data_IF_049079033619
#
_entry.id   IF_049079033619
#
_cell.length_a   1.000
_cell.length_b   1.000
_cell.length_c   1.000
_cell.angle_alpha   90.00
_cell.angle_beta   90.00
_cell.angle_gamma   90.00
#
_symmetry.space_group_name_H-M   'P 1'
#
loop_
_entity.id
_entity.type
_entity.pdbx_description
1 polymer ?
#
# COMPACT_ATOMS: atom_id res chain seq x y z
N UNK A 1 -28.87 -65.38 -28.09
CA UNK A 1 -28.10 -65.59 -29.44
C UNK A 1 -27.20 -64.31 -29.38
N UNK A 2 -25.56 -64.93 -29.19
CA UNK A 2 -24.48 -66.01 -29.99
C UNK A 2 -23.89 -65.09 -30.41
N UNK A 3 -22.18 -65.40 -29.68
CA UNK A 3 -21.07 -65.79 -30.44
C UNK A 3 -20.17 -65.44 -31.23
N UNK A 4 -19.30 -65.19 -31.92
CA UNK A 4 -18.28 -65.69 -31.12
C UNK A 4 -17.01 -64.27 -31.48
N UNK A 5 -15.47 -64.86 -31.60
CA UNK A 5 -15.00 -65.95 -30.69
C UNK A 5 -13.11 -65.40 -30.70
N UNK A 6 -12.63 -66.17 -29.73
CA UNK A 6 -11.40 -67.00 -30.64
C UNK A 6 -10.06 -66.19 -30.45
N UNK A 7 -8.72 -66.29 -30.37
CA UNK A 7 -8.10 -67.73 -29.62
C UNK A 7 -6.96 -67.13 -29.16
N UNK A 8 -6.29 -67.58 -27.74
CA UNK A 8 -5.71 -68.51 -27.55
C UNK A 8 -3.79 -68.45 -28.06
N UNK A 9 -3.47 -68.66 -26.92
CA UNK A 9 -2.02 -69.83 -26.90
C UNK A 9 -1.25 -69.26 -25.33
N UNK A 10 -1.41 -70.50 -24.85
CA UNK A 10 -0.85 -70.91 -23.48
C UNK A 10 0.38 -71.41 -23.62
N UNK A 11 1.58 -70.96 -23.32
CA UNK A 11 2.54 -71.78 -22.57
C UNK A 11 2.13 -72.23 -21.45
N UNK A 12 2.53 -73.32 -21.19
CA UNK A 12 2.31 -73.64 -19.42
C UNK A 12 4.10 -73.71 -18.74
N UNK A 13 4.72 -73.88 -17.58
CA UNK A 13 5.52 -74.49 -16.91
C UNK A 13 5.03 -74.38 -15.29
N UNK A 14 5.20 -75.52 -14.79
CA UNK A 14 5.04 -75.79 -13.28
C UNK A 14 6.35 -75.45 -13.22
N UNK A 15 6.50 -75.38 -11.07
CA UNK A 15 7.43 -75.58 -10.57
C UNK A 15 6.67 -75.29 -9.13
N UNK A 16 6.52 -76.10 -8.34
CA UNK A 16 6.22 -75.98 -6.53
C UNK A 16 7.31 -75.72 -6.24
N UNK A 17 7.19 -74.99 -4.67
CA UNK A 17 7.65 -75.27 -3.68
C UNK A 17 7.60 -74.05 -2.41
N UNK A 18 7.05 -74.60 -1.33
CA UNK A 18 7.41 -74.84 -0.31
C UNK A 18 7.69 -73.40 0.28
N UNK A 19 6.90 -72.43 1.18
CA UNK A 19 7.00 -71.32 2.24
C UNK A 19 7.39 -71.62 2.95
N UNK A 20 8.69 -70.83 3.26
CA UNK A 20 9.97 -71.00 4.77
C UNK A 20 10.09 -69.46 5.11
N UNK A 21 9.16 -69.26 5.74
CA UNK A 21 9.85 -67.76 6.58
C UNK A 21 11.31 -67.82 7.17
N UNK A 22 11.62 -67.28 5.95
CA UNK A 22 13.04 -66.22 6.58
C UNK A 22 12.98 -65.38 7.70
N UNK A 23 13.51 -65.37 9.18
CA UNK A 23 13.42 -64.32 9.92
C UNK A 23 14.46 -63.30 9.26
N UNK A 24 14.61 -62.20 9.07
CA UNK A 24 15.79 -61.24 8.12
C UNK A 24 16.60 -60.79 9.40
N UNK A 25 18.29 -60.70 8.85
CA UNK A 25 18.85 -60.43 9.57
C UNK A 25 19.12 -59.13 9.46
N UNK A 26 19.17 -58.21 11.23
CA UNK A 26 19.29 -56.99 11.37
C UNK A 26 20.42 -56.55 10.93
N UNK A 27 19.99 -56.06 9.76
CA UNK A 27 21.02 -55.01 8.97
C UNK A 27 21.67 -54.00 9.40
N UNK A 28 22.62 -53.82 10.47
CA UNK A 28 23.52 -52.59 11.17
C UNK A 28 23.20 -51.29 9.93
N UNK A 29 22.97 -50.55 10.49
CA UNK A 29 22.63 -49.14 9.73
C UNK A 29 24.63 -48.35 10.28
N UNK A 30 25.47 -48.67 8.99
CA UNK A 30 26.70 -48.04 9.03
C UNK A 30 26.22 -46.77 9.31
N UNK A 31 27.17 -46.20 10.23
CA UNK A 31 27.13 -44.12 10.62
C UNK A 31 28.17 -43.88 10.20
N UNK A 32 27.72 -43.15 8.67
CA UNK A 32 28.24 -42.17 7.69
C UNK A 32 28.54 -41.01 8.35
N UNK A 33 29.41 -41.03 9.35
CA UNK A 33 29.83 -39.22 9.98
C UNK A 33 30.48 -38.60 8.79
N UNK A 34 29.41 -38.27 8.16
CA UNK A 34 29.85 -37.20 7.10
C UNK A 34 30.09 -35.75 7.97
N UNK A 35 31.29 -35.18 8.07
CA UNK A 35 31.92 -34.18 8.77
C UNK A 35 31.21 -32.87 8.26
N UNK A 36 30.66 -32.69 9.05
CA UNK A 36 30.07 -31.07 8.54
C UNK A 36 31.14 -30.16 9.54
N UNK A 37 31.46 -29.85 8.76
CA UNK A 37 32.14 -28.21 9.01
C UNK A 37 31.68 -27.30 9.16
N UNK A 38 31.60 -27.19 10.46
CA UNK A 38 31.04 -26.05 11.11
C UNK A 38 31.26 -24.49 10.57
N UNK A 39 30.25 -24.90 9.84
CA UNK A 39 30.41 -22.83 9.19
C UNK A 39 29.91 -22.12 10.51
N UNK A 40 30.69 -21.34 10.55
CA UNK A 40 30.52 -20.62 11.56
C UNK A 40 29.32 -19.42 11.85
N UNK A 41 28.05 -19.89 11.47
CA UNK A 41 26.80 -18.88 11.62
C UNK A 41 27.00 -18.45 12.65
N UNK A 42 27.90 -16.61 12.01
CA UNK A 42 27.97 -15.42 12.40
C UNK A 42 26.92 -14.92 13.64
N UNK A 43 26.91 -14.44 14.29
CA UNK A 43 25.16 -13.40 15.12
C UNK A 43 24.33 -13.52 14.73
N UNK A 44 23.19 -13.80 14.12
CA UNK A 44 22.35 -13.26 13.27
C UNK A 44 22.26 -12.03 14.58
N UNK A 45 22.52 -11.28 13.83
CA UNK A 45 21.81 -9.63 13.95
C UNK A 45 20.74 -9.16 14.28
N UNK A 46 20.12 -9.71 14.62
CA UNK A 46 18.82 -9.62 15.11
C UNK A 46 18.39 -8.01 14.92
N UNK A 47 17.56 -7.68 14.44
CA UNK A 47 17.55 -5.89 13.63
C UNK A 47 16.21 -5.78 15.04
N UNK A 48 16.02 -5.15 15.77
CA UNK A 48 15.55 -4.86 16.43
C UNK A 48 14.37 -3.45 16.06
N UNK A 49 13.25 -3.74 15.19
CA UNK A 49 13.16 -2.28 14.54
C UNK A 49 11.59 -2.54 15.80
N UNK A 50 11.48 -0.97 15.37
CA UNK A 50 10.34 -0.51 16.63
C UNK A 50 9.63 0.67 16.23
N UNK A 51 8.18 0.76 16.31
CA UNK A 51 8.15 2.09 16.03
C UNK A 51 6.63 2.38 16.39
N UNK A 52 6.55 3.85 17.19
CA UNK A 52 5.90 4.42 17.93
C UNK A 52 4.90 5.30 17.09
N UNK A 53 3.86 6.08 17.76
CA UNK A 53 2.77 7.08 16.74
C UNK A 53 2.64 7.65 18.34
N UNK A 54 2.11 9.22 17.97
CA UNK A 54 1.19 9.87 18.45
C UNK A 54 0.22 11.06 17.84
N UNK A 55 -0.51 11.16 18.60
CA UNK A 55 -2.17 11.77 17.92
C UNK A 55 -1.31 13.39 18.13
N UNK A 56 -1.83 14.06 17.16
CA UNK A 56 -1.65 15.56 17.08
C UNK A 56 -2.96 16.29 16.05
N UNK A 57 -2.78 17.77 16.34
CA UNK A 57 -4.07 17.62 15.93
C UNK A 57 -4.72 18.22 14.50
N UNK A 58 -5.83 18.21 14.47
CA UNK A 58 -6.28 17.92 12.54
C UNK A 58 -6.26 16.42 12.48
N UNK A 59 -6.30 15.44 13.43
CA UNK A 59 -6.57 14.25 13.44
C UNK A 59 -5.27 13.52 12.18
N UNK A 60 -4.44 13.76 12.79
CA UNK A 60 -2.49 13.87 12.39
C UNK A 60 -1.79 11.83 13.28
N UNK A 61 -1.07 11.68 12.73
CA UNK A 61 -0.28 11.01 13.66
C UNK A 61 1.14 10.78 13.10
N UNK A 62 1.97 11.40 14.13
CA UNK A 62 3.03 11.63 14.44
C UNK A 62 3.93 10.28 14.47
N UNK A 63 4.63 9.83 13.66
CA UNK A 63 5.13 8.06 13.57
C UNK A 63 6.75 8.48 13.75
N UNK A 64 6.86 7.88 14.54
CA UNK A 64 8.93 7.28 14.88
C UNK A 64 9.33 5.92 14.45
N UNK A 65 9.92 5.62 13.62
CA UNK A 65 10.73 4.46 13.49
C UNK A 65 11.88 4.16 13.89
N UNK A 66 12.55 3.21 14.26
CA UNK A 66 13.56 2.93 14.62
C UNK A 66 14.05 1.92 13.93
N UNK A 67 15.63 1.64 13.39
CA UNK A 67 15.67 0.74 12.74
C UNK A 67 17.70 0.36 12.57
N UNK A 68 18.04 0.59 13.90
CA UNK A 68 19.27 1.19 14.03
C UNK A 68 20.11 0.27 12.97
N UNK A 69 19.78 -1.06 12.50
CA UNK A 69 20.84 -1.60 11.78
C UNK A 69 20.20 -1.15 10.53
N UNK A 70 19.28 -0.86 9.74
CA UNK A 70 18.78 -0.41 8.43
C UNK A 70 19.22 1.46 8.31
N UNK A 71 20.27 1.59 8.33
CA UNK A 71 20.44 3.19 7.96
C UNK A 71 20.25 3.43 6.75
N UNK A 72 19.32 4.64 6.18
CA UNK A 72 19.56 4.73 4.99
C UNK A 72 18.86 3.59 3.76
N UNK A 73 17.71 2.98 4.47
CA UNK A 73 16.69 1.97 3.84
C UNK A 73 15.46 2.36 3.64
N UNK A 74 14.81 1.76 2.25
CA UNK A 74 13.52 2.19 2.32
C UNK A 74 12.53 1.71 2.94
N UNK A 75 11.55 2.26 3.49
CA UNK A 75 10.24 1.93 4.00
C UNK A 75 9.08 1.34 3.34
N UNK A 76 8.10 1.38 3.08
CA UNK A 76 7.17 1.83 2.63
C UNK A 76 5.76 1.73 4.12
N UNK A 77 5.32 2.29 4.35
CA UNK A 77 4.15 2.75 5.01
C UNK A 77 3.05 2.23 4.95
N UNK A 78 2.31 1.42 5.24
CA UNK A 78 0.38 1.10 5.04
C UNK A 78 -0.23 1.55 6.01
N UNK A 79 -1.19 2.30 5.64
CA UNK A 79 -2.37 2.58 6.58
C UNK A 79 -4.16 2.86 6.10
N UNK A 80 -4.63 1.70 6.18
CA UNK A 80 -5.81 1.84 6.07
C UNK A 80 -6.33 1.46 4.45
N UNK A 81 -5.33 1.17 3.58
CA UNK A 81 -5.25 0.92 2.11
C UNK A 81 -3.98 1.85 1.64
N UNK A 82 -4.35 2.91 2.34
CA UNK A 82 -3.13 3.93 1.63
C UNK A 82 -1.31 3.62 2.17
N UNK A 83 -0.58 3.59 1.13
CA UNK A 83 0.65 3.58 0.64
C UNK A 83 1.57 4.75 -0.10
N UNK A 84 2.91 4.55 0.96
CA UNK A 84 3.77 5.87 0.30
C UNK A 84 5.28 5.52 0.71
N UNK A 85 6.00 5.39 0.58
CA UNK A 85 7.48 5.48 0.44
C UNK A 85 8.03 6.16 1.06
N UNK A 86 8.90 6.17 2.23
CA UNK A 86 9.62 6.78 2.98
C UNK A 86 11.13 6.22 3.21
N UNK A 87 11.89 6.61 4.17
CA UNK A 87 13.47 6.26 4.17
C UNK A 87 14.01 6.63 5.84
N UNK A 88 14.45 5.36 5.99
CA UNK A 88 15.07 6.12 7.59
C UNK A 88 16.61 6.69 7.10
N UNK A 89 17.13 7.73 8.10
CA UNK A 89 18.15 8.35 8.23
C UNK A 89 19.80 7.66 7.91
N UNK A 90 20.50 8.42 8.14
CA UNK A 90 22.15 7.92 8.54
C UNK A 90 21.94 6.83 9.98
N UNK A 91 21.60 7.45 10.89
CA UNK A 91 21.05 6.69 12.36
C UNK A 91 20.09 5.63 12.25
N UNK A 92 19.56 5.13 11.07
CA UNK A 92 18.29 4.09 11.38
C UNK A 92 16.80 4.68 11.84
N UNK A 93 16.83 5.65 11.69
CA UNK A 93 15.30 6.56 12.02
C UNK A 93 14.72 7.69 10.75
N UNK A 94 13.35 6.77 10.94
CA UNK A 94 12.45 7.63 10.03
C UNK A 94 11.36 8.62 10.99
N UNK A 95 10.91 9.71 10.54
CA UNK A 95 9.88 10.33 10.93
C UNK A 95 8.93 10.66 10.17
N UNK A 96 7.67 11.14 10.12
CA UNK A 96 6.60 11.49 9.32
C UNK A 96 5.60 11.72 10.21
N UNK A 97 4.62 12.85 9.37
CA UNK A 97 3.25 12.76 10.07
C UNK A 97 2.31 12.84 8.79
N UNK A 98 1.41 11.86 9.51
CA UNK A 98 0.36 11.06 8.51
C UNK A 98 -1.40 11.32 9.10
N UNK A 99 -2.14 11.65 7.82
CA UNK A 99 -3.36 11.68 7.82
C UNK A 99 -3.74 10.26 8.95
N UNK A 100 -4.52 10.29 9.61
CA UNK A 100 -5.19 9.07 10.35
C UNK A 100 -6.93 9.03 9.31
N UNK A 101 -6.55 8.04 8.93
CA UNK A 101 -8.06 7.82 7.89
C UNK A 101 -8.95 6.71 8.89
N UNK A 102 -8.49 6.26 9.89
CA UNK A 102 -9.60 5.85 10.93
C UNK A 102 -9.45 6.09 12.16
N UNK A 103 -10.39 6.32 13.27
CA UNK A 103 -10.38 6.63 14.93
C UNK A 103 -9.48 5.88 15.58
N UNK A 104 -9.35 4.58 14.92
CA UNK A 104 -8.32 3.16 15.53
C UNK A 104 -7.60 2.86 14.50
N UNK A 105 -6.51 3.74 14.67
CA UNK A 105 -5.10 4.02 13.21
C UNK A 105 -4.18 2.48 13.36
N UNK A 106 -4.07 1.87 12.69
CA UNK A 106 -3.00 0.74 12.40
C UNK A 106 -2.43 0.93 11.26
N UNK A 107 -0.64 1.41 12.15
CA UNK A 107 0.28 1.54 10.88
C UNK A 107 1.35 0.31 10.54
N UNK A 108 1.22 0.05 9.74
CA UNK A 108 2.58 -0.91 9.31
C UNK A 108 3.36 -0.17 8.24
N UNK A 109 5.12 -0.23 9.05
CA UNK A 109 6.13 -0.44 8.30
C UNK A 109 6.83 -1.38 7.99
N UNK A 110 6.86 -1.81 6.40
CA UNK A 110 7.63 -2.84 5.75
C UNK A 110 8.72 -1.89 5.07
N UNK A 111 10.11 -3.28 5.40
CA UNK A 111 11.40 -2.92 4.49
C UNK A 111 11.56 -3.58 3.49
N UNK A 112 11.99 -3.57 2.59
CA UNK A 112 12.41 -4.44 1.34
C UNK A 112 13.38 -5.72 1.80
N UNK A 113 14.05 -6.17 3.11
CA UNK A 113 14.41 -7.74 3.37
C UNK A 113 13.42 -7.90 3.87
N UNK A 114 11.53 -7.76 4.21
CA UNK A 114 10.51 -8.41 5.00
C UNK A 114 10.26 -8.17 6.39
N UNK A 115 11.59 -7.06 7.25
CA UNK A 115 11.34 -7.04 8.01
C UNK A 115 10.24 -5.57 8.12
N UNK A 116 9.88 -5.19 9.48
CA UNK A 116 8.69 -4.17 9.61
C UNK A 116 8.33 -4.06 11.41
N UNK A 117 7.62 -2.92 11.49
CA UNK A 117 6.78 -2.37 12.52
C UNK A 117 5.63 -2.67 12.56
N UNK A 118 4.80 -2.49 13.79
CA UNK A 118 3.14 -2.30 13.37
C UNK A 118 2.98 -0.85 14.84
N UNK A 119 2.10 -0.10 14.89
CA UNK A 119 1.69 0.09 16.12
C UNK A 119 0.05 0.97 15.47
N UNK A 120 -0.40 0.76 16.82
CA UNK A 120 -1.77 1.12 16.88
C UNK A 120 -1.88 2.31 17.77
N UNK A 121 -2.92 3.29 17.83
CA UNK A 121 -3.18 4.41 18.12
C UNK A 121 -4.72 4.83 18.06
N UNK A 122 -5.37 5.53 18.90
CA UNK A 122 -6.68 6.09 18.88
C UNK A 122 -6.89 7.45 18.21
N UNK A 123 -7.01 7.76 17.24
CA UNK A 123 -7.26 9.28 16.76
C UNK A 123 -8.61 9.54 17.26
N UNK A 124 -9.51 10.11 17.93
CA UNK A 124 -10.58 10.11 17.37
C UNK A 124 -11.47 11.09 16.44
N UNK A 125 -10.51 12.30 16.50
CA UNK A 125 -11.25 13.29 15.55
C UNK A 125 -10.93 12.84 13.85
N UNK A 126 -10.50 11.78 13.98
CA UNK A 126 -10.38 11.29 12.41
C UNK A 126 -11.43 11.04 11.84
N UNK A 127 -12.52 11.04 12.43
CA UNK A 127 -14.15 11.19 11.96
C UNK A 127 -14.40 12.25 11.38
N UNK A 128 -13.76 13.73 12.16
CA UNK A 128 -14.43 14.78 11.57
C UNK A 128 -13.38 15.24 10.52
N UNK A 129 -13.11 14.26 9.29
CA UNK A 129 -11.99 14.65 8.05
C UNK A 129 -13.06 13.66 7.54
N UNK A 130 -13.74 13.79 6.22
CA UNK A 130 -13.61 13.33 5.30
C UNK A 130 -12.33 13.37 4.42
N UNK A 131 -11.59 12.32 4.47
CA UNK A 131 -10.23 12.13 3.59
C UNK A 131 -10.26 11.45 2.53
N UNK A 132 -9.97 12.01 1.11
CA UNK A 132 -9.35 11.36 -0.33
C UNK A 132 -8.12 11.25 -0.16
N UNK A 133 -7.63 10.15 -0.73
CA UNK A 133 -6.61 9.74 -0.86
C UNK A 133 -6.07 9.41 -2.74
N UNK A 134 -5.39 10.06 -3.12
CA UNK A 134 -4.59 9.67 -4.34
C UNK A 134 -3.47 9.10 -4.47
N UNK A 135 -3.08 7.83 -4.99
CA UNK A 135 -1.71 7.09 -4.38
C UNK A 135 -1.42 6.57 -6.12
N UNK A 136 -0.23 6.41 -6.18
CA UNK A 136 0.43 5.75 -7.18
C UNK A 136 2.15 5.63 -7.09
N UNK A 137 2.67 4.80 -7.79
CA UNK A 137 3.93 4.45 -8.13
C UNK A 137 5.15 5.10 -8.92
N UNK A 138 6.00 5.51 -8.24
CA UNK A 138 7.09 6.51 -9.42
C UNK A 138 6.42 7.75 -9.69
N UNK A 139 7.44 8.23 -10.19
CA UNK A 139 7.02 9.80 -11.22
C UNK A 139 5.91 9.60 -12.18
N UNK A 140 5.03 9.46 -11.44
CA UNK A 140 3.71 9.99 -12.81
C UNK A 140 2.82 11.31 -12.99
N UNK A 141 3.37 12.25 -12.36
CA UNK A 141 2.82 13.27 -12.16
C UNK A 141 1.05 13.61 -11.76
N UNK A 142 0.40 12.24 -11.09
CA UNK A 142 -0.26 12.07 -10.71
C UNK A 142 -0.99 13.95 -9.51
N UNK A 143 -1.93 14.68 -9.95
CA UNK A 143 -2.16 15.08 -8.67
C UNK A 143 -3.57 15.43 -8.35
N UNK A 144 -4.19 15.66 -6.92
CA UNK A 144 -5.24 15.70 -6.39
C UNK A 144 -5.97 16.89 -6.28
N UNK A 145 -7.02 17.07 -6.93
CA UNK A 145 -7.37 18.44 -7.65
C UNK A 145 -9.06 18.17 -6.55
N UNK A 146 -9.55 19.71 -6.59
CA UNK A 146 -10.71 19.52 -5.52
C UNK A 146 -11.32 21.11 -6.26
N UNK A 147 -12.80 20.78 -6.99
CA UNK A 147 -13.40 22.46 -6.50
C UNK A 147 -14.47 22.67 -5.89
N UNK A 148 -14.37 24.22 -5.67
CA UNK A 148 -15.28 24.80 -4.98
C UNK A 148 -16.48 25.06 -5.73
N UNK A 149 -17.83 24.97 -5.62
CA UNK A 149 -19.13 25.27 -6.29
C UNK A 149 -18.63 24.93 -7.83
N UNK A 150 -18.68 26.35 -8.33
CA UNK A 150 -18.23 26.32 -10.00
C UNK A 150 -16.60 26.78 -10.57
N UNK A 151 -15.93 26.19 -9.14
CA UNK A 151 -14.37 26.68 -9.66
C UNK A 151 -14.01 26.04 -10.95
N UNK A 152 -13.06 26.25 -11.10
CA UNK A 152 -12.09 25.99 -12.56
C UNK A 152 -11.00 26.16 -12.37
N UNK A 153 -9.91 25.58 -13.34
CA UNK A 153 -8.18 25.21 -12.98
C UNK A 153 -8.05 26.98 -12.65
N UNK A 154 -6.73 27.41 -11.69
CA UNK A 154 -6.45 28.24 -11.40
C UNK A 154 -7.33 29.37 -10.51
N UNK A 155 -8.71 29.28 -10.96
CA UNK A 155 -9.63 30.24 -10.07
C UNK A 155 -9.97 30.26 -8.90
N UNK A 156 -10.40 31.17 -7.99
CA UNK A 156 -10.49 31.12 -6.81
C UNK A 156 -11.94 30.13 -6.65
N UNK A 157 -11.25 28.78 -5.46
CA UNK A 157 -12.45 27.89 -5.15
C UNK A 157 -11.38 26.51 -5.63
N UNK A 158 -10.48 26.66 -6.41
CA UNK A 158 -9.14 25.38 -7.03
C UNK A 158 -8.60 25.10 -5.92
N UNK A 159 -8.78 23.72 -5.20
CA UNK A 159 -8.37 23.69 -4.31
C UNK A 159 -7.39 21.78 -4.24
N UNK A 160 -6.03 22.07 -4.17
CA UNK A 160 -4.82 21.27 -4.62
C UNK A 160 -3.72 21.72 -3.56
N UNK A 161 -2.47 20.41 -3.56
CA UNK A 161 -1.38 20.68 -2.82
C UNK A 161 -1.19 22.28 -2.86
N UNK A 162 -0.58 22.68 -4.19
CA UNK A 162 -0.09 23.96 -4.30
C UNK A 162 -1.04 25.49 -3.77
N UNK A 163 -2.55 24.94 -3.97
CA UNK A 163 -3.28 26.24 -3.55
C UNK A 163 -3.70 26.29 -2.20
N UNK A 164 -4.24 24.64 -1.33
CA UNK A 164 -4.53 24.66 -0.43
C UNK A 164 -3.76 23.92 0.93
N UNK A 165 -2.11 24.13 0.86
CA UNK A 165 -1.40 23.01 1.65
C UNK A 165 -1.77 23.16 3.08
N UNK A 166 -1.26 21.47 3.69
CA UNK A 166 -1.84 21.97 5.05
C UNK A 166 -0.36 23.09 6.12
N UNK A 167 -1.32 24.18 6.50
CA UNK A 167 -0.53 25.50 7.34
C UNK A 167 0.06 24.48 8.21
N UNK A 168 1.56 24.22 8.31
CA UNK A 168 2.12 23.56 9.81
C UNK A 168 1.74 24.31 11.20
N UNK A 169 1.66 25.41 11.01
CA UNK A 169 1.16 26.26 12.59
C UNK A 169 -0.49 26.00 12.88
N UNK A 170 -1.10 25.53 11.69
CA UNK A 170 -3.04 25.23 11.70
C UNK A 170 -3.53 23.86 12.83
N UNK A 171 -3.89 24.21 13.63
CA UNK A 171 -4.59 23.36 14.76
C UNK A 171 -6.68 23.31 14.74
N UNK A 172 -7.12 24.11 13.62
CA UNK A 172 -8.31 24.29 13.89
C UNK A 172 -8.74 23.75 12.62
N UNK A 173 -9.89 22.76 12.96
CA UNK A 173 -10.46 21.68 11.93
C UNK A 173 -11.41 22.38 11.37
N UNK A 174 -11.27 23.49 10.48
CA UNK A 174 -12.00 24.25 10.13
C UNK A 174 -12.21 24.26 8.68
N UNK A 175 -10.74 24.36 7.99
CA UNK A 175 -10.17 24.59 6.60
C UNK A 175 -10.32 22.87 6.34
N UNK A 176 -9.84 23.34 5.18
CA UNK A 176 -9.55 22.55 3.71
C UNK A 176 -8.20 22.11 3.68
N UNK A 177 -7.36 21.53 3.67
CA UNK A 177 -6.19 20.89 3.01
C UNK A 177 -5.77 19.71 2.55
N UNK A 178 -4.04 20.10 1.61
CA UNK A 178 -3.47 17.91 1.39
C UNK A 178 -2.40 18.49 1.81
N UNK A 179 -1.92 16.85 2.22
CA UNK A 179 -0.64 16.79 2.20
C UNK A 179 -0.39 15.75 1.07
N UNK A 180 1.21 15.49 0.79
CA UNK A 180 1.80 14.71 -0.09
C UNK A 180 3.01 14.35 0.89
N UNK A 181 2.73 12.91 0.34
CA UNK A 181 3.13 11.35 0.91
C UNK A 181 3.96 10.39 0.16
N UNK A 182 5.27 9.96 0.75
CA UNK A 182 6.32 10.04 -0.63
C UNK A 182 7.79 10.59 -1.16
N UNK A 183 8.75 10.00 -1.31
CA UNK A 183 9.93 10.51 -1.75
C UNK A 183 10.27 10.14 -2.89
N UNK A 184 10.41 11.52 -3.31
CA UNK A 184 10.15 11.20 -4.65
C UNK A 184 11.50 10.52 -5.62
N UNK A 185 12.22 10.95 -4.56
CA UNK A 185 14.02 10.24 -4.74
C UNK A 185 13.93 8.96 -5.22
N UNK A 186 12.97 7.95 -4.31
CA UNK A 186 13.32 7.10 -4.57
C UNK A 186 12.30 5.77 -5.75
N UNK A 187 13.04 5.72 -6.49
CA UNK A 187 13.18 4.95 -7.76
C UNK A 187 11.34 4.19 -7.88
N UNK A 188 10.70 4.16 -8.33
CA UNK A 188 9.51 3.41 -8.20
C UNK A 188 8.73 2.89 -6.90
N UNK A 189 9.24 4.27 -6.20
CA UNK A 189 8.67 4.48 -4.61
C UNK A 189 6.98 4.61 -4.82
N UNK A 190 5.98 4.34 -3.44
CA UNK A 190 4.69 4.16 -3.59
C UNK A 190 4.46 5.70 -3.20
N UNK A 191 3.55 6.59 -3.88
CA UNK A 191 3.59 8.43 -3.31
C UNK A 191 1.75 8.39 -3.22
N UNK A 192 1.49 9.30 -2.46
CA UNK A 192 0.23 9.75 -2.07
C UNK A 192 0.02 11.03 -1.83
N UNK A 193 -0.90 11.61 -2.28
CA UNK A 193 -1.62 12.81 -1.94
C UNK A 193 -2.80 12.87 -0.98
N UNK A 194 -2.84 13.37 0.30
CA UNK A 194 -4.58 13.33 0.62
C UNK A 194 -5.08 14.67 0.51
N UNK A 195 -6.60 14.83 0.31
CA UNK A 195 -7.16 15.84 0.71
C UNK A 195 -8.28 15.77 1.67
N UNK A 196 -7.62 16.56 3.04
CA UNK A 196 -8.91 16.73 4.42
C UNK A 196 -9.66 18.03 4.28
N UNK A 197 -11.22 17.00 4.07
CA UNK A 197 -12.30 17.95 4.21
C UNK A 197 -12.65 17.96 5.55
N UNK A 198 -13.46 19.13 6.30
CA UNK A 198 -13.49 19.02 7.17
C UNK A 198 -15.65 18.52 7.71
N UNK A 199 -15.73 17.39 8.06
CA UNK A 199 -16.90 17.37 8.55
C UNK A 199 -17.70 17.81 9.07
N UNK A 200 -18.82 19.16 8.73
CA UNK A 200 -20.09 20.19 9.25
C UNK A 200 -20.67 19.45 10.20
N UNK A 201 -21.16 20.15 11.08
CA UNK A 201 -22.04 19.89 12.10
C UNK A 201 -23.37 19.31 11.80
N UNK A 202 -23.47 19.12 10.36
CA UNK A 202 -24.50 18.52 9.72
C UNK A 202 -24.46 17.03 9.61
N UNK A 203 -23.17 16.46 9.91
CA UNK A 203 -22.95 15.40 9.09
C UNK A 203 -22.53 15.24 7.58
N UNK A 204 -22.82 16.23 6.95
CA UNK A 204 -22.21 16.55 5.50
C UNK A 204 -21.01 17.17 5.31
N UNK A 205 -20.37 16.58 4.43
CA UNK A 205 -19.03 16.98 3.59
C UNK A 205 -19.79 18.18 2.82
N UNK A 206 -19.16 19.08 2.74
CA UNK A 206 -19.60 20.39 1.44
C UNK A 206 -19.40 19.45 0.19
N UNK A 207 -20.12 18.84 -0.66
CA UNK A 207 -19.97 19.03 -2.09
C UNK A 207 -18.68 19.74 -3.09
N UNK A 208 -17.92 18.70 -3.28
CA UNK A 208 -16.68 19.29 -3.68
C UNK A 208 -16.38 17.96 -5.35
N UNK A 209 -16.67 18.97 -6.08
CA UNK A 209 -15.71 18.24 -7.25
C UNK A 209 -14.80 17.68 -7.24
N UNK A 210 -14.20 16.45 -7.30
CA UNK A 210 -12.89 16.24 -6.82
C UNK A 210 -12.28 15.78 -9.29
N UNK A 211 -11.08 16.11 -8.95
CA UNK A 211 -10.98 15.75 -10.03
C UNK A 211 -9.39 15.31 -10.53
N UNK A 212 -8.93 14.23 -11.19
CA UNK A 212 -7.60 13.78 -10.95
C UNK A 212 -6.51 14.31 -12.14
N UNK A 213 -5.58 15.04 -11.96
CA UNK A 213 -5.07 15.73 -13.41
C UNK A 213 -3.61 15.51 -13.50
N UNK A 214 -3.40 15.46 -14.53
CA UNK A 214 -1.53 15.22 -14.56
C UNK A 214 -1.08 15.86 -16.04
N UNK A 215 -0.37 16.34 -15.48
CA UNK A 215 0.70 17.27 -16.77
C UNK A 215 1.77 16.53 -17.88
N UNK A 216 1.22 16.89 -18.99
CA UNK A 216 2.22 15.27 -19.54
C UNK A 216 3.90 16.01 -19.55
N UNK A 217 4.39 15.07 -19.32
CA UNK A 217 6.01 15.73 -19.33
C UNK A 217 6.84 14.71 -19.72
N UNK A 218 8.28 14.98 -20.27
CA UNK A 218 8.98 14.21 -21.09
C UNK A 218 9.11 13.14 -20.36
N UNK A 219 9.07 12.71 -18.97
CA UNK A 219 9.21 11.22 -18.29
C UNK A 219 8.13 10.32 -18.12
N UNK A 220 6.65 10.87 -18.82
CA UNK A 220 5.64 10.53 -18.93
C UNK A 220 4.96 10.45 -20.00
N UNK A 221 5.48 10.77 -21.03
CA UNK A 221 4.84 11.01 -22.16
C UNK A 221 4.62 9.67 -23.03
N UNK A 222 3.66 9.21 -23.37
CA UNK A 222 2.98 8.29 -24.49
C UNK A 222 3.54 6.57 -23.53
N UNK A 223 3.41 7.18 -22.48
CA UNK A 223 3.19 5.46 -21.18
C UNK A 223 1.55 5.47 -20.82
N UNK A 224 1.60 4.30 -20.50
CA UNK A 224 -0.24 4.49 -19.34
C UNK A 224 0.23 4.42 -18.38
N UNK A 225 0.05 5.34 -17.17
CA UNK A 225 -0.19 5.60 -15.87
C UNK A 225 -1.08 4.99 -15.12
N UNK A 226 -0.68 4.89 -14.03
CA UNK A 226 -1.84 4.18 -13.15
C UNK A 226 -1.76 4.41 -11.16
N UNK A 227 -2.98 4.82 -10.84
CA UNK A 227 -3.27 5.02 -9.48
C UNK A 227 -4.72 4.52 -8.75
N UNK A 228 -4.71 5.04 -7.94
CA UNK A 228 -5.98 4.69 -6.25
C UNK A 228 -6.34 5.70 -6.19
N UNK A 229 -7.42 6.42 -6.27
CA UNK A 229 -8.45 7.31 -5.46
C UNK A 229 -8.52 6.12 -4.24
N UNK A 230 -8.40 6.20 -3.20
CA UNK A 230 -9.03 5.71 -1.66
C UNK A 230 -9.82 6.90 -0.75
N UNK A 231 -11.39 6.59 -0.93
CA UNK A 231 -12.65 7.35 -0.26
C UNK A 231 -12.79 7.01 1.69
N UNK A 232 -12.15 7.42 2.15
CA UNK A 232 -12.26 7.34 3.72
C UNK A 232 -13.09 8.07 4.02
N UNK A 233 -14.53 7.69 4.84
CA UNK A 233 -15.01 8.43 5.66
C UNK A 233 -15.27 7.28 7.44
N UNK A 234 -15.35 7.76 7.98
CA UNK A 234 -14.93 7.34 9.24
C UNK A 234 -15.28 6.06 9.82
N UNK A 235 -16.32 5.46 9.42
CA UNK A 235 -16.63 4.18 9.76
C UNK A 235 -17.17 3.05 8.83
N UNK A 236 -16.18 3.44 7.29
CA UNK A 236 -16.69 2.71 6.14
C UNK A 236 -15.42 1.79 5.86
N UNK A 237 -14.80 0.63 5.45
CA UNK A 237 -13.70 0.47 5.00
C UNK A 237 -13.60 1.14 3.60
N UNK A 238 -11.76 1.47 3.58
CA UNK A 238 -11.26 2.40 2.51
C UNK A 238 -12.10 1.56 1.19
N UNK A 239 -12.94 2.63 0.30
CA UNK A 239 -13.36 2.40 -1.16
C UNK A 239 -12.34 2.67 -2.13
N UNK A 240 -11.37 1.35 -2.58
CA UNK A 240 -10.77 1.79 -3.91
C UNK A 240 -11.11 1.96 -5.13
N UNK A 241 -10.88 2.96 -5.75
CA UNK A 241 -11.08 3.04 -7.37
C UNK A 241 -9.97 3.12 -7.94
N UNK A 242 -9.47 1.97 -8.47
CA UNK A 242 -8.25 2.27 -9.89
C UNK A 242 -8.44 2.78 -11.00
N UNK A 243 -7.76 3.95 -11.15
CA UNK A 243 -7.47 4.73 -12.23
C UNK A 243 -6.74 4.46 -13.46
N UNK A 244 -6.58 4.35 -14.24
CA UNK A 244 -5.54 3.81 -15.71
C UNK A 244 -6.12 4.98 -16.91
N UNK A 245 -4.67 5.68 -16.95
CA UNK A 245 -4.82 6.82 -17.88
C UNK A 245 -3.53 6.48 -18.80
N UNK A 246 -4.11 6.89 -20.15
CA UNK A 246 -2.77 6.62 -21.27
C UNK A 246 -2.82 8.11 -21.72
N UNK A 247 -1.05 8.25 -21.67
CA UNK A 247 -0.55 9.48 -21.58
C UNK A 247 -0.35 9.41 -23.28
N UNK A 248 -1.21 10.88 -23.87
CA UNK A 248 -0.53 11.13 -25.13
C UNK A 248 0.94 10.94 -25.49
N UNK A 249 1.24 11.22 -27.13
CA UNK A 249 2.45 11.33 -27.22
C UNK A 249 3.38 12.71 -26.87
N UNK A 250 4.57 12.67 -26.86
CA UNK A 250 5.77 13.69 -26.81
C UNK A 250 5.50 14.99 -27.20
N UNK A 251 4.54 14.90 -27.90
CA UNK A 251 4.28 15.92 -29.00
C UNK A 251 3.60 17.00 -28.10
N UNK A 252 2.68 16.73 -26.82
CA UNK A 252 1.81 17.50 -26.17
C UNK A 252 2.14 17.57 -24.62
N UNK A 253 3.73 17.11 -24.71
CA UNK A 253 4.36 17.85 -23.37
C UNK A 253 3.67 19.58 -22.94
N UNK A 254 3.19 19.38 -22.01
CA UNK A 254 3.21 20.68 -21.16
C UNK A 254 1.60 20.83 -21.12
N UNK A 255 0.91 19.87 -21.69
CA UNK A 255 -0.69 19.99 -21.95
C UNK A 255 -1.22 18.91 -20.54
N UNK A 256 -2.57 19.36 -20.24
CA UNK A 256 -2.91 18.95 -18.94
C UNK A 256 -4.05 18.08 -19.45
N UNK A 257 -4.65 17.09 -18.30
CA UNK A 257 -5.03 15.89 -18.51
C UNK A 257 -6.37 15.58 -17.03
N UNK A 258 -7.27 16.05 -17.97
CA UNK A 258 -8.26 15.86 -16.08
C UNK A 258 -9.18 14.88 -16.14
N UNK A 259 -9.51 14.70 -15.56
CA UNK A 259 -10.24 13.21 -14.78
C UNK A 259 -11.37 14.03 -13.74
N UNK A 260 -12.33 13.51 -13.75
CA UNK A 260 -13.85 13.95 -13.11
C UNK A 260 -13.57 12.31 -11.85
N UNK A 261 -13.47 12.64 -10.53
CA UNK A 261 -13.42 11.51 -9.68
C UNK A 261 -14.55 11.20 -9.44
N UNK A 262 -15.13 10.13 -9.92
CA UNK A 262 -16.64 10.02 -9.58
C UNK A 262 -16.18 8.81 -8.26
N UNK A 263 -16.08 9.49 -7.29
CA UNK A 263 -16.49 8.62 -5.69
C UNK A 263 -18.06 8.21 -5.80
N UNK A 264 -18.28 7.08 -6.11
CA UNK A 264 -19.41 5.87 -5.89
C UNK A 264 -20.47 7.41 -4.52
N UNK A 265 -21.32 8.29 -4.86
CA UNK A 265 -22.08 8.43 -3.84
C UNK A 265 -22.76 8.11 -2.64
N UNK A 266 -22.33 6.85 -2.67
CA UNK A 266 -23.63 5.99 -1.55
C UNK A 266 -23.80 6.53 0.12
N UNK A 267 -22.78 7.82 0.60
CA UNK A 267 -22.83 8.27 1.56
C UNK A 267 -23.60 8.87 1.84
N UNK A 268 -24.80 8.97 1.63
CA UNK A 268 -25.82 9.24 2.57
C UNK A 268 -26.57 8.41 3.05
N UNK A 269 -26.21 9.06 4.51
CA UNK A 269 -26.48 7.81 6.08
C UNK A 269 -27.65 7.26 5.55
N UNK A 270 -28.21 6.08 5.73
CA UNK A 270 -29.67 6.25 5.64
C UNK A 270 -29.92 6.39 6.63
N UNK A 271 -30.88 7.03 6.86
CA UNK A 271 -32.13 7.81 7.88
C UNK A 271 -32.79 6.46 7.86
#
# INVERSE_FOLDING_TARGET
>A
MGKPGSLAFAVIMMIASVVWARALPAEQVASDQEKIGSEMIGPVVDCAISMTAKAEPLAMAALTITAGCLPEEQIVLHHSGLMFSHKTDAAGVARMTVPALTTKAIFVATFDNGDGALTMIDVPDADKFQRIALQWQGAKGLQLHAYEDDATHGSDGHLSLHTSPLDPDSTEMEDHFFTQHGIATIPDGFHAEIASFPVIASGKVKVINLSVEVEITDENCGRTIAGELLNHSADTRSKGQQLTLYLPKCDAVGDLIVMDAILDNSLTSKE
#
